data_IF_684262093242
#
_entry.id   IF_684262093242
#
_cell.length_a   1.000
_cell.length_b   1.000
_cell.length_c   1.000
_cell.angle_alpha   90.00
_cell.angle_beta   90.00
_cell.angle_gamma   90.00
#
_symmetry.space_group_name_H-M   'P 1'
#
loop_
_entity.id
_entity.type
_entity.pdbx_description
1 polymer ?
#
# COMPACT_ATOMS: atom_id res chain seq x y z
N UNK A 1 25.91 -28.28 -23.01
CA UNK A 1 25.50 -27.40 -21.91
C UNK A 1 24.17 -27.08 -21.40
N UNK A 2 24.54 -27.09 -19.77
CA UNK A 2 23.83 -27.43 -18.76
C UNK A 2 22.47 -26.20 -18.48
N UNK A 3 21.20 -27.17 -18.65
CA UNK A 3 19.99 -26.22 -18.76
C UNK A 3 19.85 -25.83 -17.24
N UNK A 4 20.45 -26.14 -16.26
CA UNK A 4 20.06 -25.33 -14.61
C UNK A 4 20.83 -24.17 -14.69
N UNK A 5 21.63 -23.83 -15.72
CA UNK A 5 22.24 -22.40 -15.12
C UNK A 5 21.89 -21.36 -15.53
N UNK A 6 20.75 -21.82 -16.72
CA UNK A 6 19.42 -20.38 -17.04
C UNK A 6 18.28 -19.86 -16.54
N UNK A 7 18.41 -20.75 -14.90
CA UNK A 7 17.12 -20.56 -14.25
C UNK A 7 17.56 -20.03 -12.69
N UNK A 8 18.81 -19.82 -12.65
CA UNK A 8 19.50 -18.61 -11.80
C UNK A 8 19.62 -17.66 -11.89
N UNK A 9 18.34 -16.67 -12.79
CA UNK A 9 18.86 -15.46 -12.50
C UNK A 9 17.43 -14.94 -12.21
N UNK A 10 16.97 -14.78 -10.96
CA UNK A 10 16.10 -14.62 -10.04
C UNK A 10 16.02 -13.25 -9.98
N UNK A 11 15.08 -12.57 -10.35
CA UNK A 11 14.92 -11.09 -10.93
C UNK A 11 15.40 -10.65 -9.36
N UNK A 12 16.09 -9.43 -9.88
CA UNK A 12 16.72 -8.70 -8.91
C UNK A 12 15.85 -8.09 -8.30
N UNK A 13 15.05 -8.24 -7.26
CA UNK A 13 14.04 -7.18 -6.72
C UNK A 13 14.65 -5.90 -6.78
N UNK A 14 13.67 -5.13 -7.26
CA UNK A 14 14.10 -3.45 -7.31
C UNK A 14 14.24 -2.80 -5.37
N UNK A 15 15.28 -2.59 -5.22
CA UNK A 15 15.37 -1.86 -4.12
C UNK A 15 15.69 -0.44 -4.18
N UNK A 16 15.34 0.15 -4.78
CA UNK A 16 16.31 1.66 -4.79
C UNK A 16 16.97 1.99 -3.67
N UNK A 17 17.97 2.50 -3.75
CA UNK A 17 18.47 3.65 -2.78
C UNK A 17 18.27 5.03 -2.84
N UNK A 18 17.85 5.91 -1.62
CA UNK A 18 18.15 7.32 -1.79
C UNK A 18 19.07 8.02 -2.93
N UNK A 19 17.83 8.77 -3.66
CA UNK A 19 19.26 9.61 -4.81
C UNK A 19 19.21 8.54 -6.30
N UNK A 20 18.62 7.57 -5.68
CA UNK A 20 18.59 6.64 -7.48
C UNK A 20 17.25 7.22 -8.00
N UNK A 21 17.67 7.20 -9.33
CA UNK A 21 17.28 7.42 -10.65
C UNK A 21 16.54 6.45 -11.22
N UNK A 22 14.77 6.03 -11.35
CA UNK A 22 14.45 4.80 -11.96
C UNK A 22 13.83 5.67 -13.02
N UNK A 23 14.21 4.67 -14.03
CA UNK A 23 13.38 5.08 -15.63
C UNK A 23 12.07 4.24 -15.41
N UNK A 24 10.50 5.18 -15.76
CA UNK A 24 9.42 4.84 -15.84
C UNK A 24 8.76 4.94 -17.20
N UNK A 25 8.79 4.24 -18.28
CA UNK A 25 7.42 4.84 -19.73
C UNK A 25 8.99 6.27 -20.12
N UNK A 26 9.72 6.15 -20.17
CA UNK A 26 10.89 7.21 -20.40
C UNK A 26 10.93 8.54 -19.34
N UNK A 27 10.20 8.36 -18.91
CA UNK A 27 10.10 9.69 -17.48
C UNK A 27 10.95 9.14 -16.57
N UNK A 28 12.05 10.03 -15.81
CA UNK A 28 12.73 10.10 -14.75
C UNK A 28 12.42 10.20 -13.40
N UNK A 29 12.47 9.29 -12.37
CA UNK A 29 11.71 9.52 -11.11
C UNK A 29 12.90 9.47 -10.55
N UNK A 30 13.42 10.15 -9.51
CA UNK A 30 14.08 10.41 -8.30
C UNK A 30 13.52 10.10 -6.81
N UNK A 31 14.34 9.31 -6.67
CA UNK A 31 14.42 8.85 -4.54
C UNK A 31 14.13 9.50 -3.84
N UNK A 32 13.53 10.31 -3.53
CA UNK A 32 13.55 11.13 -2.29
C UNK A 32 13.43 10.69 -0.48
N UNK A 33 12.62 9.64 0.02
CA UNK A 33 12.86 9.09 0.87
C UNK A 33 12.24 7.56 0.93
N UNK A 34 12.22 6.53 1.87
CA UNK A 34 11.16 5.63 1.94
C UNK A 34 10.39 6.22 2.64
N UNK A 35 8.88 5.32 2.33
CA UNK A 35 7.70 5.74 3.11
C UNK A 35 7.53 5.02 3.99
N UNK A 36 8.12 3.39 4.13
CA UNK A 36 7.41 2.18 4.37
C UNK A 36 7.99 1.07 3.83
N UNK A 37 8.14 0.43 5.17
CA UNK A 37 8.55 -1.32 4.50
C UNK A 37 6.84 -2.16 4.70
N UNK A 38 6.34 -2.44 4.14
CA UNK A 38 5.46 -4.05 4.15
C UNK A 38 5.83 -5.30 3.78
N UNK A 39 4.70 -6.13 4.51
CA UNK A 39 4.90 -7.63 4.34
C UNK A 39 5.15 -7.91 2.50
N UNK A 40 4.92 -7.10 2.08
CA UNK A 40 5.01 -7.62 0.63
C UNK A 40 5.92 -6.18 -0.78
N UNK A 41 6.29 -5.42 0.01
CA UNK A 41 7.51 -4.43 -0.31
C UNK A 41 7.75 -3.04 0.21
N UNK A 42 8.72 -2.48 -0.69
CA UNK A 42 9.08 -1.10 -0.02
C UNK A 42 8.35 -0.07 -0.44
N UNK A 43 8.00 0.92 -0.27
CA UNK A 43 7.03 1.80 -0.74
C UNK A 43 8.32 3.26 -0.46
N UNK A 44 8.40 4.30 -1.62
CA UNK A 44 9.21 5.50 -1.66
C UNK A 44 8.88 6.37 -2.23
N UNK A 45 8.49 7.79 -1.61
CA UNK A 45 8.76 8.87 -2.05
C UNK A 45 9.37 8.95 -2.91
N UNK A 46 8.63 9.30 -4.49
CA UNK A 46 9.89 9.83 -5.68
C UNK A 46 9.48 10.98 -6.56
N UNK A 47 10.16 11.72 -6.80
CA UNK A 47 9.55 12.92 -7.85
C UNK A 47 10.20 12.72 -9.21
N UNK A 48 9.13 13.31 -10.02
CA UNK A 48 9.63 13.54 -11.65
C UNK A 48 10.30 14.69 -11.89
N UNK A 49 10.68 14.93 -13.46
CA UNK A 49 11.84 15.86 -13.60
C UNK A 49 10.79 17.38 -13.62
N UNK A 50 9.55 17.15 -13.56
CA UNK A 50 8.91 18.37 -13.05
C UNK A 50 8.56 19.22 -11.59
N UNK A 51 9.32 17.83 -10.73
CA UNK A 51 8.70 18.52 -9.29
C UNK A 51 7.88 17.81 -8.45
N UNK A 52 6.87 16.71 -9.19
CA UNK A 52 6.01 16.17 -8.92
C UNK A 52 6.33 15.09 -8.00
N UNK A 53 5.01 14.67 -7.05
CA UNK A 53 5.63 13.61 -5.84
C UNK A 53 4.72 12.77 -6.31
N UNK A 54 5.37 11.36 -6.14
CA UNK A 54 4.18 9.63 -6.67
C UNK A 54 4.82 8.90 -5.38
N UNK A 55 4.21 8.18 -5.43
CA UNK A 55 4.72 6.78 -4.63
C UNK A 55 4.97 5.43 -5.11
N UNK A 56 5.99 5.06 -5.61
CA UNK A 56 6.72 3.67 -6.07
C UNK A 56 6.94 2.88 -4.94
N UNK A 57 5.89 1.57 -5.15
CA UNK A 57 5.70 0.15 -4.40
C UNK A 57 7.23 -0.37 -5.44
N UNK A 58 7.81 -0.96 -4.57
CA UNK A 58 8.76 -2.30 -5.41
C UNK A 58 8.69 -3.35 -4.06
N UNK A 59 8.21 -4.10 -5.07
CA UNK A 59 7.66 -5.22 -4.13
C UNK A 59 9.11 -6.69 -3.88
N UNK A 60 9.07 -7.35 -3.03
CA UNK A 60 10.19 -8.22 -2.55
C UNK A 60 9.79 -9.50 -2.06
N UNK A 61 10.63 -10.98 -2.16
CA UNK A 61 10.28 -11.50 -2.00
C UNK A 61 11.24 -12.41 -0.94
N UNK A 62 11.12 -11.19 0.05
CA UNK A 62 11.89 -11.70 1.84
C UNK A 62 10.67 -12.72 2.21
N UNK A 63 11.16 -13.57 2.82
CA UNK A 63 10.16 -14.86 3.73
C UNK A 63 9.65 -14.06 4.48
N UNK A 64 8.55 -13.97 5.10
CA UNK A 64 7.55 -13.87 6.24
C UNK A 64 6.96 -15.28 7.17
N UNK A 65 7.43 -15.43 7.86
CA UNK A 65 7.01 -16.31 8.60
C UNK A 65 5.94 -17.29 8.12
N UNK A 66 4.69 -16.19 8.19
CA UNK A 66 3.27 -16.80 8.02
C UNK A 66 2.56 -16.24 7.32
N UNK A 67 3.28 -16.26 5.69
CA UNK A 67 2.53 -15.89 4.56
C UNK A 67 3.04 -16.03 3.51
N UNK A 68 2.51 -17.29 2.77
CA UNK A 68 3.32 -17.84 1.43
C UNK A 68 2.28 -17.03 0.07
N UNK A 69 3.06 -16.03 -0.76
CA UNK A 69 2.14 -15.50 -1.54
C UNK A 69 2.13 -16.68 -2.83
N UNK A 70 0.71 -17.18 -3.35
CA UNK A 70 0.73 -18.24 -4.35
C UNK A 70 0.88 -17.56 -6.12
N UNK A 71 0.24 -16.10 -5.61
CA UNK A 71 0.57 -15.13 -6.94
C UNK A 71 1.54 -14.29 -6.99
N UNK A 72 1.45 -13.38 -8.19
CA UNK A 72 2.24 -12.34 -8.56
C UNK A 72 1.78 -11.20 -7.59
N UNK A 73 2.84 -10.06 -6.61
CA UNK A 73 2.13 -9.17 -5.64
C UNK A 73 2.03 -7.97 -6.34
N UNK A 74 1.93 -7.82 -7.76
CA UNK A 74 1.50 -6.92 -8.77
C UNK A 74 -0.04 -7.23 -9.18
N UNK A 75 -0.33 -7.90 -9.62
CA UNK A 75 -1.86 -8.76 -9.93
C UNK A 75 -2.36 -8.69 -8.49
N UNK A 76 -2.20 -9.21 -7.58
CA UNK A 76 -2.68 -8.62 -6.15
C UNK A 76 -3.79 -7.57 -5.43
N UNK A 77 -2.71 -6.65 -5.79
CA UNK A 77 -2.48 -5.19 -5.62
C UNK A 77 -3.52 -4.32 -6.72
N UNK A 78 -3.37 -4.86 -8.23
CA UNK A 78 -4.46 -4.71 -9.40
C UNK A 78 -5.51 -5.11 -8.71
N UNK A 79 -5.86 -6.22 -8.96
CA UNK A 79 -7.36 -6.57 -8.89
C UNK A 79 -7.53 -6.06 -7.47
N UNK A 80 -7.53 -5.54 -6.36
CA UNK A 80 -7.56 -4.91 -5.04
C UNK A 80 -8.54 -3.86 -5.78
N UNK A 81 -6.61 -3.14 -6.09
CA UNK A 81 -7.44 -1.57 -7.11
C UNK A 81 -8.65 -1.68 -7.69
N UNK A 82 -8.95 -2.44 -8.51
CA UNK A 82 -10.10 -2.54 -9.49
C UNK A 82 -11.39 -2.80 -8.58
N UNK A 83 -11.29 -3.64 -7.65
CA UNK A 83 -11.82 -3.72 -6.58
C UNK A 83 -12.51 -2.44 -5.76
N UNK A 84 -11.66 -1.63 -5.66
CA UNK A 84 -11.53 -0.57 -4.39
C UNK A 84 -12.50 0.54 -5.25
N UNK A 85 -12.10 0.77 -6.13
CA UNK A 85 -12.87 1.83 -7.04
C UNK A 85 -13.99 2.11 -7.53
N UNK A 86 -15.07 0.78 -7.59
CA UNK A 86 -16.62 0.70 -7.31
C UNK A 86 -16.81 0.90 -6.08
N UNK A 87 -16.18 2.11 -4.66
CA UNK A 87 -16.51 1.30 -3.29
C UNK A 87 -16.44 3.09 -3.18
N UNK A 88 -17.07 3.19 -1.80
CA UNK A 88 -16.57 4.78 -1.15
C UNK A 88 -15.14 4.97 -0.58
N UNK A 89 -14.09 3.97 -0.53
CA UNK A 89 -12.56 3.96 0.25
C UNK A 89 -12.24 5.00 -1.46
N UNK A 90 -11.72 5.61 -0.41
CA UNK A 90 -10.74 6.70 -0.85
C UNK A 90 -9.35 6.23 -1.27
N UNK A 91 -8.56 5.77 -2.62
CA UNK A 91 -7.35 5.04 -2.58
C UNK A 91 -6.60 6.38 -3.37
N UNK A 92 -5.37 6.44 -3.40
CA UNK A 92 -4.31 6.72 -4.36
C UNK A 92 -4.91 6.01 -5.79
N UNK A 93 -4.44 7.73 -6.66
CA UNK A 93 -4.60 6.76 -7.80
C UNK A 93 -3.55 6.30 -8.43
N UNK A 94 -3.51 4.88 -9.57
CA UNK A 94 -2.59 3.57 -9.68
C UNK A 94 -2.65 4.38 -11.10
N UNK A 95 -1.16 4.97 -11.46
CA UNK A 95 -0.89 5.44 -13.02
C UNK A 95 0.06 4.72 -13.30
N UNK A 96 0.88 3.72 -12.94
CA UNK A 96 1.89 2.63 -13.59
C UNK A 96 1.80 1.45 -12.86
N UNK A 97 1.81 0.06 -13.78
CA UNK A 97 2.79 -0.97 -13.12
C UNK A 97 3.48 -1.47 -13.82
N UNK A 98 4.51 -2.46 -13.38
CA UNK A 98 5.14 -3.13 -13.87
C UNK A 98 5.70 -4.79 -13.08
N UNK A 99 4.84 -6.08 -13.89
CA UNK A 99 5.02 -7.23 -13.41
C UNK A 99 6.30 -7.72 -13.22
N UNK A 100 7.08 -7.26 -14.01
CA UNK A 100 8.59 -8.19 -14.41
C UNK A 100 9.77 -7.31 -13.58
N UNK A 101 9.26 -5.90 -13.37
CA UNK A 101 10.05 -5.34 -12.32
C UNK A 101 8.92 -5.30 -10.94
N UNK A 102 8.32 -5.79 -11.12
CA UNK A 102 7.27 -6.10 -10.01
C UNK A 102 7.58 -4.73 -8.86
N UNK A 103 6.85 -3.81 -9.74
CA UNK A 103 6.72 -2.55 -9.22
C UNK A 103 5.15 -1.78 -9.74
N UNK A 104 4.59 -1.06 -8.65
CA UNK A 104 3.94 -0.15 -9.29
C UNK A 104 3.96 1.56 -8.76
N UNK A 105 3.81 2.68 -9.86
CA UNK A 105 3.42 3.76 -9.36
C UNK A 105 2.22 4.44 -9.10
N UNK A 106 1.73 5.11 -7.79
CA UNK A 106 0.68 5.88 -7.68
C UNK A 106 0.70 6.72 -7.40
N UNK A 107 -0.46 7.68 -7.19
CA UNK A 107 -0.29 8.57 -6.34
C UNK A 107 0.21 8.97 -5.33
N UNK A 108 0.82 9.68 -4.43
CA UNK A 108 1.63 10.31 -3.63
C UNK A 108 0.62 11.12 -2.80
N UNK A 109 -0.25 10.31 -1.82
CA UNK A 109 -0.76 11.66 -0.90
C UNK A 109 -0.47 12.02 0.40
N UNK A 110 0.06 13.36 0.02
CA UNK A 110 0.87 14.28 1.32
C UNK A 110 -0.40 13.83 3.02
N UNK A 111 0.83 14.28 3.97
CA UNK A 111 0.31 13.74 4.82
C UNK A 111 1.17 13.24 6.10
N UNK A 112 0.83 12.72 7.04
CA UNK A 112 0.95 12.04 7.89
C UNK A 112 0.08 10.64 7.82
N UNK A 113 0.35 9.65 8.30
CA UNK A 113 -0.36 8.33 9.06
C UNK A 113 -1.32 8.82 9.86
N UNK A 114 -2.37 7.79 10.11
CA UNK A 114 -3.45 8.16 11.37
C UNK A 114 -2.44 7.07 12.58
N UNK A 115 -1.63 6.19 12.03
CA UNK A 115 -0.63 5.54 13.19
C UNK A 115 0.25 6.38 13.74
N UNK A 116 1.18 7.61 13.01
CA UNK A 116 1.73 8.59 13.31
C UNK A 116 1.04 9.65 14.30
N UNK A 117 -0.51 9.78 13.91
CA UNK A 117 -1.13 10.66 14.45
C UNK A 117 -1.52 10.29 16.11
N UNK A 118 -1.73 8.96 15.84
CA UNK A 118 -1.94 8.06 17.81
C UNK A 118 -0.62 7.78 17.93
N UNK A 119 0.45 7.06 17.87
CA UNK A 119 2.02 7.51 18.27
C UNK A 119 1.73 8.89 19.14
N UNK A 120 1.73 10.23 18.36
CA UNK A 120 1.91 11.22 18.94
C UNK A 120 0.98 11.68 19.89
N UNK A 121 -0.32 10.53 20.48
CA UNK A 121 -1.56 10.83 21.19
C UNK A 121 -2.30 11.63 20.73
N UNK A 122 -2.67 12.16 19.49
CA UNK A 122 -4.17 12.62 18.82
C UNK A 122 -5.61 11.43 19.54
N UNK A 123 -6.05 12.23 19.61
CA UNK A 123 -7.53 11.76 19.32
C UNK A 123 -8.14 11.67 17.88
N UNK A 124 -8.18 10.58 17.50
CA UNK A 124 -8.68 10.03 16.27
C UNK A 124 -10.30 9.40 15.67
N UNK A 125 -10.67 9.42 17.27
CA UNK A 125 -12.44 8.95 17.42
C UNK A 125 -13.20 9.83 16.50
N UNK A 126 -13.05 10.80 15.96
CA UNK A 126 -13.87 11.34 14.85
C UNK A 126 -13.79 11.01 13.17
N UNK A 127 -12.82 9.92 13.37
CA UNK A 127 -12.84 9.15 12.32
C UNK A 127 -13.40 8.35 12.32
N UNK A 128 -14.02 7.33 13.26
CA UNK A 128 -14.84 6.28 14.17
C UNK A 128 -16.52 6.30 13.08
N UNK A 129 -17.21 7.14 12.79
CA UNK A 129 -17.92 7.16 11.98
C UNK A 129 -17.82 6.68 10.51
N UNK A 130 -17.03 7.42 9.97
CA UNK A 130 -16.44 7.23 8.71
C UNK A 130 -15.82 5.81 8.88
N UNK A 131 -14.97 5.29 9.61
CA UNK A 131 -14.02 3.82 9.60
C UNK A 131 -15.21 2.86 9.42
N UNK A 132 -16.11 2.96 10.13
CA UNK A 132 -17.34 1.97 10.33
C UNK A 132 -18.29 2.14 9.48
N UNK A 133 -18.78 2.64 8.62
CA UNK A 133 -19.35 3.08 7.18
C UNK A 133 -18.52 2.10 6.22
N UNK A 134 -17.27 2.47 6.18
CA UNK A 134 -16.71 1.84 5.11
C UNK A 134 -16.51 0.23 5.39
N UNK A 135 -16.24 -0.08 6.87
CA UNK A 135 -16.10 -1.46 7.57
C UNK A 135 -17.79 -2.10 7.06
N UNK A 136 -19.01 -1.13 6.86
CA UNK A 136 -20.11 -2.01 6.59
C UNK A 136 -20.17 -2.41 5.61
N UNK A 137 -19.81 -1.45 4.32
CA UNK A 137 -19.68 -1.69 2.53
C UNK A 137 -18.64 -2.52 2.55
N UNK A 138 -17.58 -3.00 3.35
CA UNK A 138 -16.98 -4.17 2.85
C UNK A 138 -17.05 -5.16 3.34
N UNK A 139 -17.97 -5.11 4.45
CA UNK A 139 -18.61 -6.74 4.65
C UNK A 139 -20.07 -6.80 3.68
N UNK A 140 -20.72 -6.26 3.24
CA UNK A 140 -21.59 -6.45 2.64
C UNK A 140 -20.87 -6.70 1.24
N UNK A 141 -19.73 -6.61 0.71
CA UNK A 141 -19.00 -6.83 -0.38
C UNK A 141 -18.27 -8.18 0.12
N UNK A 142 -18.03 -8.64 1.11
CA UNK A 142 -17.76 -9.86 1.54
C UNK A 142 -16.21 -10.01 1.58
N UNK A 143 -15.39 -8.40 2.01
CA UNK A 143 -13.76 -8.31 2.08
C UNK A 143 -13.81 -7.69 2.87
N UNK A 144 -12.47 -7.73 3.86
CA UNK A 144 -11.98 -6.88 4.79
C UNK A 144 -10.71 -6.09 4.14
N UNK A 145 -10.36 -4.47 4.23
CA UNK A 145 -9.28 -4.00 4.32
C UNK A 145 -8.60 -4.17 5.25
N UNK A 146 -7.03 -3.58 5.50
CA UNK A 146 -5.96 -4.17 6.46
C UNK A 146 -6.29 -2.88 7.31
N UNK A 147 -7.46 -2.27 8.32
CA UNK A 147 -7.63 -1.42 8.58
C UNK A 147 -6.65 -0.81 10.27
N UNK A 148 -4.95 -1.28 9.72
CA UNK A 148 -4.37 -0.73 10.68
C UNK A 148 -3.73 0.91 10.45
N UNK A 149 -3.59 1.44 11.28
CA UNK A 149 -3.75 3.22 10.73
C UNK A 149 -2.41 3.67 10.43
N UNK A 150 -1.66 2.68 9.64
CA UNK A 150 -0.51 3.37 8.57
C UNK A 150 -1.07 2.98 7.57
N UNK A 151 -2.16 2.63 6.97
CA UNK A 151 -2.84 2.61 6.00
C UNK A 151 -3.76 3.70 5.38
N UNK A 152 -3.32 4.39 6.53
CA UNK A 152 -5.01 5.56 6.00
C UNK A 152 -4.08 7.21 6.39
N UNK A 153 -4.49 8.28 5.50
CA UNK A 153 -3.80 9.17 5.29
C UNK A 153 -5.13 10.15 5.37
N UNK A 154 -5.35 11.09 6.10
CA UNK A 154 -5.99 12.18 6.01
C UNK A 154 -5.75 13.31 5.30
N UNK A 155 -6.22 13.61 4.15
CA UNK A 155 -6.30 14.54 2.78
C UNK A 155 -7.32 15.68 2.39
N UNK A 156 -7.27 16.59 2.81
CA UNK A 156 -8.00 17.62 2.02
C UNK A 156 -9.77 17.14 2.81
N UNK A 157 -9.93 16.77 4.14
CA UNK A 157 -11.11 16.56 4.78
C UNK A 157 -11.73 15.21 3.78
N UNK A 158 -10.83 14.18 3.45
CA UNK A 158 -11.15 12.45 2.78
C UNK A 158 -9.64 11.92 3.68
N UNK A 159 -10.46 10.77 4.12
CA UNK A 159 -10.05 9.79 4.61
C UNK A 159 -9.24 8.39 3.69
N UNK A 160 -8.16 8.78 2.77
CA UNK A 160 -7.50 7.57 1.99
C UNK A 160 -6.70 6.55 2.91
N UNK A 161 -7.08 5.44 2.29
CA UNK A 161 -6.51 4.02 1.99
C UNK A 161 -5.41 4.22 1.44
N UNK A 162 -4.08 4.38 1.90
CA UNK A 162 -2.98 4.36 1.10
C UNK A 162 -2.44 2.75 0.64
N UNK A 163 -2.56 1.80 0.89
CA UNK A 163 -2.56 0.49 0.22
C UNK A 163 -3.68 -0.13 -0.44
N UNK A 164 -3.59 -0.80 -1.35
CA UNK A 164 -4.64 -1.53 -1.81
C UNK A 164 -4.27 -3.25 -1.23
N UNK A 165 -4.76 -3.31 -0.62
CA UNK A 165 -4.66 -4.50 0.37
C UNK A 165 -5.93 -4.73 0.53
N UNK A 166 -6.63 -6.30 0.23
CA UNK A 166 -8.07 -6.53 0.15
C UNK A 166 -7.90 -8.47 0.63
N UNK A 167 -8.76 -8.20 1.68
CA UNK A 167 -8.75 -10.00 2.00
C UNK A 167 -10.41 -10.51 1.86
N UNK A 168 -10.54 -11.81 2.24
CA UNK A 168 -11.73 -12.34 2.24
C UNK A 168 -12.20 -12.05 3.55
N UNK A 169 -14.36 -12.02 3.96
CA UNK A 169 -14.36 -11.04 4.85
C UNK A 169 -14.28 -12.20 6.41
N UNK A 170 -14.01 -11.98 7.15
CA UNK A 170 -13.48 -12.27 8.40
C UNK A 170 -13.91 -11.51 9.95
N UNK A 171 -15.23 -11.49 10.68
CA UNK A 171 -15.36 -10.92 11.53
C UNK A 171 -14.44 -10.45 12.53
N UNK A 172 -13.27 -11.69 13.04
CA UNK A 172 -12.76 -10.78 13.87
C UNK A 172 -11.03 -10.16 13.15
N UNK A 173 -11.43 -10.04 11.87
CA UNK A 173 -10.44 -8.84 11.08
C UNK A 173 -11.28 -7.55 10.81
N UNK A 174 -12.21 -7.53 11.50
CA UNK A 174 -13.26 -6.08 11.19
C UNK A 174 -12.87 -4.71 11.78
N UNK A 175 -13.07 -3.70 11.71
CA UNK A 175 -12.32 -2.38 12.41
C UNK A 175 -12.89 -2.34 13.47
N UNK A 176 -14.27 -3.16 13.84
CA UNK A 176 -14.54 -2.79 15.45
C UNK A 176 -14.18 -4.44 16.54
N UNK A 177 -13.82 -5.23 15.53
CA UNK A 177 -13.35 -6.39 16.62
C UNK A 177 -11.69 -6.07 16.23
N UNK A 178 -10.61 -5.53 15.17
CA UNK A 178 -9.41 -5.72 15.69
C UNK A 178 -9.01 -4.03 15.12
N UNK A 179 -9.69 -3.73 14.07
CA UNK A 179 -8.70 -2.54 14.19
C UNK A 179 -9.02 -1.09 14.85
N UNK A 180 -10.41 -1.01 15.58
CA UNK A 180 -10.60 0.21 16.51
C UNK A 180 -9.33 0.00 17.68
N UNK A 181 -8.69 -1.08 17.98
CA UNK A 181 -7.97 -1.28 19.00
C UNK A 181 -6.22 -0.16 18.70
N UNK A 182 -5.94 -0.16 17.78
CA UNK A 182 -4.53 0.29 16.89
C UNK A 182 -5.38 2.24 17.01
N UNK A 183 -6.75 2.62 16.52
CA UNK A 183 -6.99 3.85 16.36
C UNK A 183 -7.19 4.44 17.87
N UNK A 184 -7.26 4.12 19.21
CA UNK A 184 -7.33 4.55 20.27
C UNK A 184 -5.81 4.93 21.08
N UNK A 185 -5.24 5.93 21.91
CA UNK A 185 -4.47 6.37 22.55
C UNK A 185 -4.20 5.56 23.54
N UNK A 186 -3.49 4.52 23.66
CA UNK A 186 -3.54 3.67 25.20
C UNK A 186 -3.10 4.63 26.42
#
# INVERSE_FOLDING_TARGET
>A
MDWNTRQRNWKRVMKPNISDTINILGENYKVKKTLGKGKGGYSFLVEDTLGRFFTLKCFHHETVEYYTFSTNKVDLELNAYRFLLDSSVKIPRLLYWDREREIILKEFIPGETALERVERGEDLSSYFPTLSYLQREMKERSVNLDWYPSNFIDYNNALYYIDYEISPYEERWSFENWGIAYWKNK
#
